data_IF_774411481401
#
_entry.id   IF_774411481401
#
_cell.length_a   1.000
_cell.length_b   1.000
_cell.length_c   1.000
_cell.angle_alpha   90.00
_cell.angle_beta   90.00
_cell.angle_gamma   90.00
#
_symmetry.space_group_name_H-M   'P 1'
#
loop_
_entity.id
_entity.type
_entity.pdbx_description
1 polymer ?
#
# COMPACT_ATOMS: atom_id res chain seq x y z
N UNK A 1 -1.42 9.29 -9.75
CA UNK A 1 0.09 8.36 -9.82
C UNK A 1 0.67 8.19 -11.38
N UNK A 2 1.96 8.80 -11.60
CA UNK A 2 2.20 8.82 -12.54
C UNK A 2 2.74 7.47 -13.39
N UNK A 3 3.51 7.67 -14.93
CA UNK A 3 3.93 6.05 -15.51
C UNK A 3 5.15 5.64 -14.93
N UNK A 4 6.00 6.27 -14.06
CA UNK A 4 7.41 5.49 -13.84
C UNK A 4 6.81 4.70 -12.82
N UNK A 5 5.53 4.69 -11.77
CA UNK A 5 5.51 3.89 -10.74
C UNK A 5 4.50 2.63 -11.35
N UNK A 6 4.37 2.95 -12.60
CA UNK A 6 3.59 1.81 -12.97
C UNK A 6 4.49 0.35 -13.65
N UNK A 7 6.22 0.90 -13.85
CA UNK A 7 6.80 0.02 -14.21
C UNK A 7 7.56 -1.23 -13.01
N UNK A 8 7.29 -2.31 -13.68
CA UNK A 8 8.12 -3.69 -13.11
C UNK A 8 8.83 -3.39 -11.90
N UNK A 9 9.10 -3.39 -10.84
CA UNK A 9 9.76 -2.74 -10.00
C UNK A 9 9.53 -1.78 -9.63
N UNK A 10 9.24 -0.68 -9.65
CA UNK A 10 8.95 0.71 -9.35
C UNK A 10 8.18 0.80 -8.00
N UNK A 11 8.60 1.76 -7.29
CA UNK A 11 7.88 1.70 -5.46
C UNK A 11 6.99 2.54 -6.12
N UNK A 12 5.51 2.31 -6.22
CA UNK A 12 4.33 2.80 -6.90
C UNK A 12 3.39 3.34 -5.61
N UNK A 13 3.62 2.81 -4.65
CA UNK A 13 2.55 3.27 -3.66
C UNK A 13 3.02 3.20 -1.99
N UNK A 14 3.03 4.43 -1.31
CA UNK A 14 3.08 4.46 0.06
C UNK A 14 1.64 4.74 1.24
N UNK A 15 1.51 3.49 2.29
CA UNK A 15 0.14 3.65 2.53
C UNK A 15 0.65 3.57 4.06
N UNK A 16 -0.09 4.45 4.61
CA UNK A 16 -0.12 4.38 6.74
C UNK A 16 -1.34 3.54 7.12
N UNK A 17 -0.93 2.65 7.56
CA UNK A 17 -1.92 2.32 8.34
C UNK A 17 -2.23 2.35 9.92
N UNK A 18 -3.19 2.61 10.73
CA UNK A 18 -3.12 3.63 11.80
C UNK A 18 -4.12 3.89 12.36
N UNK A 19 -3.44 3.58 13.75
CA UNK A 19 -5.39 3.50 14.94
C UNK A 19 -6.38 5.27 14.76
N UNK A 20 -5.35 6.23 14.50
CA UNK A 20 -6.09 7.60 14.06
C UNK A 20 -6.21 8.17 13.33
N UNK A 21 -6.37 7.92 12.38
CA UNK A 21 -6.43 8.69 10.72
C UNK A 21 -6.57 9.76 10.66
N UNK A 22 -7.35 10.73 11.75
CA UNK A 22 -7.67 11.85 11.91
C UNK A 22 -6.37 12.80 12.72
N UNK A 23 -5.90 12.22 12.98
CA UNK A 23 -4.88 12.57 13.92
C UNK A 23 -3.55 12.88 13.06
N UNK A 24 -3.36 11.38 12.33
CA UNK A 24 -1.99 11.27 11.18
C UNK A 24 -2.16 12.30 10.40
N UNK A 25 -3.38 12.51 9.93
CA UNK A 25 -3.53 14.03 8.69
C UNK A 25 -3.23 14.60 9.03
N UNK A 26 -3.66 15.36 10.23
CA UNK A 26 -3.60 16.69 11.38
C UNK A 26 -1.89 16.67 11.51
N UNK A 27 -1.46 15.91 11.63
CA UNK A 27 0.22 15.48 11.73
C UNK A 27 0.91 15.88 11.00
N UNK A 28 0.70 15.28 9.64
CA UNK A 28 1.69 15.19 9.00
C UNK A 28 1.20 16.39 7.48
N UNK A 29 -0.17 16.85 7.91
CA UNK A 29 -0.43 18.81 7.12
C UNK A 29 0.49 19.61 7.59
N UNK A 30 0.47 19.47 9.08
CA UNK A 30 1.10 20.64 9.71
C UNK A 30 2.66 20.70 9.69
N UNK A 31 3.32 19.31 9.85
CA UNK A 31 4.70 18.94 9.35
C UNK A 31 5.27 19.09 8.12
N UNK A 32 4.30 18.81 7.21
CA UNK A 32 5.15 18.60 5.54
C UNK A 32 4.23 19.27 4.69
N UNK A 33 2.98 19.31 5.02
CA UNK A 33 1.93 20.35 4.19
C UNK A 33 1.50 19.82 3.28
N UNK A 34 1.05 18.52 3.61
CA UNK A 34 -0.01 17.49 2.74
C UNK A 34 -1.08 17.70 2.64
N UNK A 35 -1.40 17.41 1.52
CA UNK A 35 -2.95 17.44 1.16
C UNK A 35 -3.58 16.49 0.68
N UNK A 36 -4.92 16.41 1.26
CA UNK A 36 -5.86 15.15 1.26
C UNK A 36 -6.81 15.18 0.82
N UNK A 37 -7.20 14.18 0.01
CA UNK A 37 -8.66 13.71 -0.87
C UNK A 37 -8.73 12.40 -0.22
N UNK A 38 -10.21 12.59 0.44
CA UNK A 38 -10.91 11.26 1.06
C UNK A 38 -12.07 10.88 0.00
N UNK A 39 -12.04 9.48 0.09
CA UNK A 39 -12.81 8.95 -0.80
C UNK A 39 -12.94 7.38 0.21
N UNK A 40 -14.83 6.89 -0.45
CA UNK A 40 -14.86 5.68 0.63
C UNK A 40 -14.25 4.50 -0.38
N UNK A 41 -13.74 3.36 0.77
CA UNK A 41 -13.34 2.37 -0.07
C UNK A 41 -14.50 1.14 -0.37
N UNK A 42 -14.73 0.16 -0.64
CA UNK A 42 -15.71 -0.68 -1.16
C UNK A 42 -16.29 -1.21 0.14
N UNK A 43 -16.08 -1.06 1.25
CA UNK A 43 -16.17 -1.47 2.44
C UNK A 43 -16.86 0.05 2.94
N UNK A 44 -16.77 0.71 2.70
CA UNK A 44 -17.58 2.23 3.05
C UNK A 44 -16.41 2.74 3.91
N UNK A 45 -15.33 2.52 4.26
CA UNK A 45 -14.59 3.55 5.02
C UNK A 45 -13.68 4.17 4.59
N UNK A 46 -13.31 5.24 5.04
CA UNK A 46 -12.80 6.07 4.57
C UNK A 46 -11.02 5.75 4.28
N UNK A 47 -10.83 6.51 3.15
CA UNK A 47 -9.41 6.33 2.68
C UNK A 47 -9.12 8.04 2.35
N UNK A 48 -7.96 8.01 2.96
CA UNK A 48 -7.37 9.25 2.60
C UNK A 48 -5.97 9.78 1.44
N UNK A 49 -6.22 10.32 -0.04
CA UNK A 49 -5.06 9.95 -0.65
C UNK A 49 -4.25 11.13 -0.24
N UNK A 50 -2.91 10.84 -0.36
CA UNK A 50 -2.02 12.11 0.29
C UNK A 50 -1.44 12.36 -1.27
N UNK A 51 -1.40 14.23 -0.93
CA UNK A 51 -1.48 15.26 -2.46
C UNK A 51 -0.13 15.77 -2.09
N UNK A 52 1.02 15.45 -3.10
CA UNK A 52 1.61 16.56 -2.92
C UNK A 52 2.00 17.18 -4.13
N UNK A 53 1.71 18.86 -4.00
CA UNK A 53 2.06 19.19 -5.36
C UNK A 53 0.72 19.19 -6.34
N UNK A 54 -0.59 18.44 -5.88
CA UNK A 54 -1.81 18.40 -6.88
C UNK A 54 -1.25 16.72 -7.55
N UNK A 55 -0.44 16.18 -6.71
CA UNK A 55 -0.17 14.66 -7.08
C UNK A 55 -0.45 13.91 -6.19
N UNK A 56 -0.99 12.12 -6.17
CA UNK A 56 -1.72 11.51 -5.22
C UNK A 56 -0.53 10.65 -5.19
N UNK A 57 -0.34 10.11 -4.26
CA UNK A 57 1.76 9.81 -3.85
C UNK A 57 1.56 8.54 -2.75
N UNK A 58 0.60 8.70 -2.11
CA UNK A 58 -0.20 7.96 -0.79
C UNK A 58 -1.11 7.60 -0.22
N UNK A 59 -1.80 6.81 0.50
CA UNK A 59 -2.94 6.68 1.29
C UNK A 59 -2.99 6.19 3.07
N UNK A 60 -3.89 6.91 3.61
CA UNK A 60 -3.99 6.75 5.11
C UNK A 60 -5.32 5.94 5.54
N UNK A 61 -5.42 5.06 5.80
CA UNK A 61 -6.57 4.46 6.50
C UNK A 61 -5.70 3.97 7.79
N UNK A 62 -7.32 3.34 8.02
CA UNK A 62 -7.59 2.69 9.47
C UNK A 62 -6.94 1.04 9.19
N UNK A 63 -6.14 0.65 10.27
CA UNK A 63 -5.75 -0.53 10.09
C UNK A 63 -6.74 -1.47 10.46
N UNK A 64 -6.91 -2.36 9.09
CA UNK A 64 -7.44 -3.70 9.55
C UNK A 64 -7.75 -4.54 10.31
N UNK A 65 -9.09 -5.09 10.19
CA UNK A 65 -8.82 -6.30 11.69
C UNK A 65 -7.76 -7.34 12.13
N UNK A 66 -7.06 -7.61 10.97
CA UNK A 66 -6.15 -8.62 10.88
C UNK A 66 -4.87 -7.83 11.38
N UNK A 67 -4.66 -6.33 11.48
CA UNK A 67 -3.83 -6.18 12.18
C UNK A 67 -3.87 -5.48 13.40
N UNK A 68 -4.53 -5.48 13.88
CA UNK A 68 -5.25 -5.11 15.28
C UNK A 68 -4.10 -5.58 16.60
N UNK A 69 -3.70 -4.41 16.97
CA UNK A 69 -2.72 -4.61 18.29
C UNK A 69 -1.23 -5.15 17.88
N UNK A 70 -1.25 -4.58 15.99
CA UNK A 70 0.17 -4.27 15.46
C UNK A 70 0.46 -2.84 15.82
N UNK A 71 1.79 -1.92 15.75
CA UNK A 71 1.80 -0.86 16.14
C UNK A 71 1.35 -0.31 14.17
N UNK A 72 1.18 1.14 14.54
CA UNK A 72 1.25 1.61 13.32
C UNK A 72 2.18 1.56 12.67
N UNK A 73 2.01 1.43 10.58
CA UNK A 73 3.22 1.63 10.09
C UNK A 73 2.77 2.34 8.97
N UNK A 74 4.30 2.36 8.00
CA UNK A 74 4.08 2.84 6.94
C UNK A 74 4.25 1.96 5.60
N UNK A 75 3.65 1.09 5.01
CA UNK A 75 4.11 0.33 4.24
C UNK A 75 4.06 0.53 2.63
N UNK A 76 4.98 -0.05 1.96
CA UNK A 76 5.93 0.24 0.63
C UNK A 76 5.09 -1.18 -0.40
N UNK A 77 4.37 -0.38 -1.58
CA UNK A 77 3.51 -1.59 -2.75
C UNK A 77 5.01 -1.40 -3.61
N UNK A 78 5.52 -2.39 -4.23
CA UNK A 78 6.21 -2.36 -5.72
C UNK A 78 5.49 -2.59 -6.22
N UNK A 79 5.65 -2.12 -7.23
CA UNK A 79 4.25 -2.36 -8.97
C UNK A 79 5.36 -3.54 -10.03
N UNK A 80 4.46 -4.88 -9.78
CA UNK A 80 4.81 -6.15 -10.43
C UNK A 80 4.27 -6.31 -11.70
N UNK A 81 4.27 -6.98 -12.84
CA UNK A 81 3.39 -7.03 -13.84
C UNK A 81 2.39 -8.01 -13.62
N UNK A 82 2.97 -9.02 -12.82
CA UNK A 82 2.25 -10.31 -12.56
C UNK A 82 2.77 -10.71 -10.76
N UNK A 83 1.47 -10.04 -10.12
CA UNK A 83 1.65 -10.46 -8.59
C UNK A 83 1.97 -11.95 -8.42
N UNK A 84 1.31 -13.09 -9.05
CA UNK A 84 0.58 -14.05 -9.28
C UNK A 84 2.08 -15.04 -9.04
N UNK A 85 3.09 -14.53 -10.39
CA UNK A 85 4.49 -14.79 -10.70
C UNK A 85 5.41 -14.68 -9.73
N UNK A 86 5.22 -13.23 -9.21
CA UNK A 86 6.15 -12.62 -8.06
C UNK A 86 5.67 -13.62 -6.39
N UNK A 87 4.82 -13.94 -6.20
CA UNK A 87 4.35 -15.00 -4.84
C UNK A 87 4.81 -16.14 -5.43
N UNK A 88 5.02 -17.00 -6.77
CA UNK A 88 5.84 -17.70 -7.17
C UNK A 88 6.78 -17.83 -6.56
N UNK A 89 7.50 -16.89 -6.75
CA UNK A 89 9.21 -17.06 -6.59
C UNK A 89 9.67 -16.92 -5.57
N UNK A 90 8.88 -15.63 -4.39
CA UNK A 90 9.28 -15.65 -3.15
C UNK A 90 9.86 -16.68 -2.35
N UNK A 91 9.66 -17.65 -2.18
CA UNK A 91 10.03 -18.77 -1.69
C UNK A 91 11.64 -19.32 -1.99
N UNK A 92 11.36 -19.80 -3.52
CA UNK A 92 12.57 -19.90 -3.70
C UNK A 92 13.90 -19.23 -4.14
N UNK A 93 13.37 -17.39 -3.87
CA UNK A 93 14.45 -17.00 -3.49
C UNK A 93 14.70 -16.57 -1.81
N UNK A 94 14.04 -17.48 -0.80
CA UNK A 94 14.73 -17.33 0.67
C UNK A 94 13.53 -16.46 1.11
N UNK A 95 12.73 -15.71 0.66
CA UNK A 95 11.43 -15.03 1.19
C UNK A 95 10.70 -16.07 1.83
N UNK A 96 9.36 -14.73 2.22
CA UNK A 96 8.21 -16.20 3.12
C UNK A 96 6.75 -15.36 2.32
N UNK A 97 5.48 -15.61 1.95
CA UNK A 97 4.73 -15.29 1.41
C UNK A 97 3.84 -15.02 2.73
N UNK A 98 3.80 -13.67 3.48
CA UNK A 98 2.60 -13.69 4.86
C UNK A 98 1.45 -14.21 4.52
N UNK A 99 0.60 -13.46 3.09
CA UNK A 99 -0.32 -13.04 2.23
C UNK A 99 -0.40 -13.50 1.01
N UNK A 100 -1.27 -14.63 0.96
CA UNK A 100 -0.96 -14.65 -0.69
C UNK A 100 -2.27 -13.74 -1.60
N UNK A 101 -1.62 -13.76 -2.93
CA UNK A 101 -2.47 -12.72 -3.33
C UNK A 101 -3.25 -12.97 -3.50
N UNK A 102 -4.33 -11.83 -3.74
CA UNK A 102 -6.15 -11.17 -3.44
C UNK A 102 -6.16 -10.06 -3.91
N UNK A 103 -7.42 -9.86 -4.42
CA UNK A 103 -7.77 -8.71 -5.20
C UNK A 103 -8.40 -7.68 -4.44
N UNK A 104 -7.87 -6.56 -4.74
CA UNK A 104 -8.91 -5.52 -4.37
C UNK A 104 -9.63 -4.63 -5.21
N UNK A 105 -10.87 -4.42 -5.45
CA UNK A 105 -11.84 -4.09 -6.36
C UNK A 105 -11.39 -3.23 -6.36
N UNK A 106 -11.28 -2.78 -8.07
CA UNK A 106 -10.86 -1.74 -8.67
C UNK A 106 -10.44 -1.18 -8.59
N UNK A 107 -9.16 -2.10 -7.83
CA UNK A 107 -7.32 -0.92 -7.49
C UNK A 107 -6.82 -1.98 -8.22
N UNK A 108 -6.42 -3.50 -7.92
CA UNK A 108 -5.92 -4.30 -8.40
C UNK A 108 -5.87 -5.48 -7.71
N UNK A 109 -4.43 -6.56 -7.75
CA UNK A 109 -4.34 -7.57 -7.12
C UNK A 109 -2.94 -7.61 -6.45
N UNK A 110 -2.92 -7.87 -4.87
CA UNK A 110 -0.96 -7.44 -4.38
C UNK A 110 -1.34 -8.71 -3.40
N UNK A 111 -0.10 -9.15 -2.58
CA UNK A 111 0.56 -10.17 -1.63
C UNK A 111 1.08 -8.94 -0.83
N UNK A 112 1.34 -10.29 0.36
CA UNK A 112 2.51 -9.64 1.46
C UNK A 112 3.38 -10.54 1.49
N UNK A 113 4.92 -10.24 1.47
CA UNK A 113 6.01 -10.67 1.95
C UNK A 113 6.83 -10.49 2.50
N UNK A 114 7.91 -11.40 2.66
CA UNK A 114 8.92 -11.35 3.57
C UNK A 114 10.50 -11.14 2.87
N UNK A 115 11.12 -10.65 3.22
CA UNK A 115 12.53 -10.63 2.00
C UNK A 115 13.08 -11.55 3.27
N UNK A 116 14.17 -12.25 2.99
CA UNK A 116 15.35 -13.56 3.62
C UNK A 116 15.71 -12.88 5.25
N UNK A 117 15.85 -11.42 5.05
CA UNK A 117 16.82 -10.59 6.37
C UNK A 117 15.50 -10.78 7.34
N UNK A 118 13.96 -10.52 7.56
CA UNK A 118 13.16 -10.35 7.31
C UNK A 118 12.13 -9.03 7.25
N UNK A 119 12.29 -8.26 6.14
CA UNK A 119 11.71 -6.99 6.13
C UNK A 119 10.38 -7.72 5.29
N UNK A 120 9.30 -6.64 5.65
CA UNK A 120 8.10 -6.79 5.01
C UNK A 120 7.52 -5.68 3.86
N UNK A 121 7.35 -6.16 2.77
CA UNK A 121 6.82 -5.31 1.72
C UNK A 121 5.59 -6.12 0.51
N UNK A 122 5.14 -4.84 0.23
CA UNK A 122 3.49 -5.81 -0.65
C UNK A 122 4.33 -5.26 -2.33
N UNK A 123 3.86 -6.27 -3.06
CA UNK A 123 3.87 -6.16 -4.21
C UNK A 123 2.27 -5.83 -5.03
N UNK A 124 2.65 -5.34 -5.80
CA UNK A 124 0.89 -5.10 -6.75
C UNK A 124 0.71 -5.32 -8.09
N UNK A 125 0.12 -5.43 -8.38
CA UNK A 125 -0.38 -5.66 -10.21
C UNK A 125 -1.79 -4.90 -10.10
N UNK A 126 -0.98 -3.98 -10.47
CA UNK A 126 -2.91 -2.35 -10.54
C UNK A 126 -3.62 -2.92 -11.93
N UNK A 127 -4.47 -2.89 -11.94
CA UNK A 127 -6.31 -2.77 -12.65
C UNK A 127 -5.53 -2.11 -13.94
N UNK A 128 -5.57 -2.51 -15.25
CA UNK A 128 -5.02 -1.74 -16.85
C UNK A 128 -6.22 -0.41 -16.86
N UNK A 129 -5.59 0.47 -17.17
CA UNK A 129 -6.96 1.29 -17.64
C UNK A 129 -7.46 1.49 -19.21
#
# INVERSE_FOLDING_TARGET
MNDDCMKNGAFGWFELLTTDTEGAKKFYAELFGWEYDTMPMSDGSPYSIVKVGGEAVAGIMAQPDECKGMPPSWDIYITVDDVDTTVSSVVSLGGKVLRPAFDIPDVGRFCVLQDPQGAVIMAMTYLSK
#
